data_IF_173871215104
#
_entry.id   IF_173871215104
#
_cell.length_a   1.000
_cell.length_b   1.000
_cell.length_c   1.000
_cell.angle_alpha   90.00
_cell.angle_beta   90.00
_cell.angle_gamma   90.00
#
_symmetry.space_group_name_H-M   'P 1'
#
loop_
_entity.id
_entity.type
_entity.pdbx_description
1 polymer ?
#
# COMPACT_ATOMS: atom_id res chain seq x y z
N UNK A 1 -16.90 -5.65 27.60
CA UNK A 1 -15.74 -4.90 28.18
C UNK A 1 -14.14 -5.33 27.70
N UNK A 2 -14.02 -6.25 28.71
CA UNK A 2 -12.86 -6.93 28.37
C UNK A 2 -12.28 -7.82 27.25
N UNK A 3 -12.82 -8.89 26.70
CA UNK A 3 -13.73 -9.67 25.53
C UNK A 3 -13.44 -8.46 24.25
N UNK A 4 -13.39 -7.58 23.82
CA UNK A 4 -13.25 -6.13 22.74
C UNK A 4 -11.95 -5.85 22.46
N UNK A 5 -11.12 -5.12 24.38
CA UNK A 5 -10.15 -4.98 24.43
C UNK A 5 -9.00 -6.05 24.36
N UNK A 6 -9.04 -7.40 24.19
CA UNK A 6 -8.17 -8.63 24.18
C UNK A 6 -8.35 -8.90 23.11
N UNK A 7 -9.56 -8.79 22.09
CA UNK A 7 -9.65 -8.93 20.89
C UNK A 7 -9.08 -7.65 19.62
N UNK A 8 -9.25 -6.77 20.34
CA UNK A 8 -8.84 -5.48 19.42
C UNK A 8 -6.81 -5.58 20.06
N UNK A 9 -6.27 -5.94 21.15
CA UNK A 9 -5.44 -6.10 20.76
C UNK A 9 -4.45 -6.89 20.03
N UNK A 10 -5.05 -8.26 19.87
CA UNK A 10 -4.82 -9.35 18.99
C UNK A 10 -4.88 -8.76 18.04
N UNK A 11 -5.99 -7.75 16.90
CA UNK A 11 -6.37 -7.83 15.92
C UNK A 11 -5.61 -6.80 15.21
N UNK A 12 -4.95 -5.43 15.95
CA UNK A 12 -3.99 -4.69 15.91
C UNK A 12 -2.92 -5.12 15.33
N UNK A 13 -2.54 -6.47 16.48
CA UNK A 13 -1.00 -7.13 16.30
C UNK A 13 -0.86 -8.04 14.70
N UNK A 14 -1.90 -8.96 14.91
CA UNK A 14 -2.41 -9.10 13.19
C UNK A 14 -2.00 -8.50 12.00
N UNK A 15 -2.85 -7.58 12.21
CA UNK A 15 -2.79 -6.17 11.06
C UNK A 15 -1.22 -6.00 10.92
N UNK A 16 -0.79 -5.46 11.63
CA UNK A 16 0.52 -4.73 11.80
C UNK A 16 1.38 -6.05 11.55
N UNK A 17 1.25 -7.05 12.10
CA UNK A 17 2.25 -8.27 10.77
C UNK A 17 2.36 -8.19 9.44
N UNK A 18 0.67 -8.65 9.00
CA UNK A 18 0.52 -8.87 7.86
C UNK A 18 0.99 -7.33 6.35
N UNK A 19 0.68 -6.21 7.46
CA UNK A 19 1.47 -4.65 6.35
C UNK A 19 2.88 -4.92 6.91
N UNK A 20 3.11 -5.51 7.92
CA UNK A 20 5.28 -5.50 7.36
C UNK A 20 5.22 -6.57 6.34
N UNK A 21 4.89 -7.67 6.90
CA UNK A 21 5.14 -8.76 5.44
C UNK A 21 4.84 -8.36 3.94
N UNK A 22 3.48 -7.42 4.24
CA UNK A 22 3.50 -6.81 2.72
C UNK A 22 4.59 -6.04 2.11
N UNK A 23 4.78 -5.15 3.18
CA UNK A 23 5.79 -3.91 2.73
C UNK A 23 7.08 -4.85 2.52
N UNK A 24 7.31 -5.91 3.08
CA UNK A 24 8.82 -6.63 2.90
C UNK A 24 9.03 -7.29 1.43
N UNK A 25 7.66 -7.92 0.91
CA UNK A 25 7.49 -8.47 -0.43
C UNK A 25 7.79 -7.16 -1.35
N UNK A 26 7.42 -6.29 -1.19
CA UNK A 26 7.24 -5.19 -1.82
C UNK A 26 8.75 -4.84 -2.23
N UNK A 27 9.61 -4.38 -1.23
CA UNK A 27 10.73 -4.58 -1.07
C UNK A 27 11.90 -5.00 -1.53
N UNK A 28 11.50 -6.68 -1.94
CA UNK A 28 12.28 -7.94 -2.18
C UNK A 28 11.81 -7.90 -3.74
N UNK A 29 10.44 -7.55 -4.41
CA UNK A 29 10.04 -7.35 -5.80
C UNK A 29 10.63 -6.25 -6.35
N UNK A 30 10.80 -4.98 -5.76
CA UNK A 30 11.78 -3.67 -6.40
C UNK A 30 12.70 -4.10 -6.67
N UNK A 31 13.22 -4.86 -5.53
CA UNK A 31 15.06 -4.78 -5.64
C UNK A 31 15.10 -6.12 -6.94
N UNK A 32 14.57 -7.18 -6.82
CA UNK A 32 14.47 -7.99 -7.74
C UNK A 32 14.13 -7.36 -9.65
N UNK A 33 13.22 -6.13 -9.70
CA UNK A 33 13.40 -5.45 -11.00
C UNK A 33 14.22 -4.95 -11.23
N UNK A 34 15.57 -4.55 -10.12
CA UNK A 34 16.48 -3.17 -10.16
C UNK A 34 17.74 -4.81 -11.27
N UNK A 35 17.43 -5.66 -10.66
CA UNK A 35 18.32 -6.82 -11.45
C UNK A 35 18.25 -7.44 -12.25
N UNK A 36 16.58 -7.16 -13.31
CA UNK A 36 16.19 -7.57 -14.26
C UNK A 36 15.96 -6.10 -15.08
N UNK A 37 16.48 -5.60 -14.90
CA UNK A 37 17.19 -4.37 -16.35
C UNK A 37 17.42 -4.56 -17.07
N UNK A 38 16.71 -4.59 -18.31
CA UNK A 38 17.27 -4.63 -19.63
C UNK A 38 17.28 -3.70 -20.33
N UNK A 39 17.86 -3.21 -21.35
CA UNK A 39 17.70 -2.20 -22.44
C UNK A 39 15.88 -2.03 -22.67
N UNK A 40 15.21 -3.25 -23.43
CA UNK A 40 14.08 -3.51 -22.92
C UNK A 40 12.74 -3.37 -22.37
N UNK A 41 13.21 -3.77 -21.57
CA UNK A 41 12.96 -3.24 -20.08
C UNK A 41 12.71 -1.90 -19.72
N UNK A 42 13.85 -0.89 -20.23
CA UNK A 42 13.40 0.47 -20.11
C UNK A 42 12.31 1.12 -21.23
N UNK A 43 12.39 0.40 -22.41
CA UNK A 43 11.99 1.05 -22.99
C UNK A 43 10.33 0.83 -22.93
N UNK A 44 9.99 -0.19 -22.13
CA UNK A 44 8.50 -0.51 -21.96
C UNK A 44 7.96 0.20 -20.30
N UNK A 45 9.13 0.88 -19.58
CA UNK A 45 8.92 0.74 -18.33
C UNK A 45 8.19 1.98 -17.77
N UNK A 46 7.55 2.02 -17.45
CA UNK A 46 6.64 2.86 -16.84
C UNK A 46 6.38 2.53 -15.66
N UNK A 47 6.89 3.47 -14.28
CA UNK A 47 6.71 3.70 -12.86
C UNK A 47 5.72 3.64 -12.91
N UNK A 48 4.06 4.48 -13.12
CA UNK A 48 2.82 4.22 -12.46
C UNK A 48 2.36 2.80 -12.85
N UNK A 49 2.49 2.06 -13.77
CA UNK A 49 2.14 0.87 -14.04
C UNK A 49 2.59 -0.09 -13.49
N UNK A 50 4.17 0.27 -12.77
CA UNK A 50 5.02 -1.01 -12.00
C UNK A 50 4.48 -1.06 -10.52
N UNK A 51 4.06 -0.02 -10.40
CA UNK A 51 4.20 0.39 -9.17
C UNK A 51 2.38 0.14 -8.60
N UNK A 52 1.45 0.33 -9.61
CA UNK A 52 -0.18 -0.74 -9.46
C UNK A 52 -0.23 -1.28 -9.36
N UNK A 53 0.82 -2.55 -10.18
CA UNK A 53 0.84 -4.08 -10.12
C UNK A 53 1.01 -4.45 -9.03
N UNK A 54 2.86 -3.57 -8.50
CA UNK A 54 3.52 -4.23 -7.01
C UNK A 54 2.22 -3.82 -5.86
N UNK A 55 1.45 -2.73 -6.11
CA UNK A 55 0.78 -2.13 -5.01
C UNK A 55 -0.85 -3.74 -4.92
N UNK A 56 -1.31 -3.83 -6.28
CA UNK A 56 -2.05 -4.48 -6.28
C UNK A 56 -2.04 -5.86 -6.13
N UNK A 57 -0.80 -6.60 -6.40
CA UNK A 57 -0.76 -7.75 -6.06
C UNK A 57 0.21 -8.31 -4.82
N UNK A 58 1.17 -6.94 -3.62
CA UNK A 58 2.38 -7.44 -2.49
C UNK A 58 1.55 -6.77 -1.66
N UNK A 59 0.27 -5.90 -1.42
CA UNK A 59 0.06 -4.92 -0.46
C UNK A 59 -1.47 -4.67 -0.53
N UNK A 60 -2.41 -6.04 -0.03
CA UNK A 60 -3.72 -6.22 -0.14
C UNK A 60 -4.31 -5.74 0.79
N UNK A 61 -3.79 -5.72 2.18
CA UNK A 61 -4.04 -5.32 3.75
C UNK A 61 -3.63 -3.92 4.18
N UNK A 62 -2.78 -3.28 3.19
CA UNK A 62 -2.13 -2.06 3.71
C UNK A 62 -3.18 -1.65 2.30
N UNK A 63 -3.48 -1.90 1.08
CA UNK A 63 -4.54 -1.06 0.67
C UNK A 63 -5.71 -1.13 1.13
N UNK A 64 -6.45 -1.80 1.46
CA UNK A 64 -7.58 -1.60 1.87
C UNK A 64 -7.99 -1.06 3.55
N UNK A 65 -6.34 -0.68 4.03
CA UNK A 65 -6.70 -0.05 5.58
C UNK A 65 -6.63 1.13 4.93
N UNK A 66 -5.65 1.77 4.01
CA UNK A 66 -5.79 3.18 3.37
C UNK A 66 -6.99 3.43 2.74
N UNK A 67 -7.45 2.68 1.62
CA UNK A 67 -9.13 2.36 1.02
C UNK A 67 -9.98 3.27 2.25
N UNK A 68 -10.30 2.05 3.26
CA UNK A 68 -11.25 2.75 4.38
C UNK A 68 -10.66 4.01 4.93
N UNK A 69 -9.45 4.21 5.19
CA UNK A 69 -9.21 5.62 6.40
C UNK A 69 -9.34 6.78 5.36
N UNK A 70 -9.26 6.49 3.54
CA UNK A 70 -9.78 7.43 2.79
C UNK A 70 -10.61 7.86 2.59
N UNK A 71 -12.23 7.20 3.21
CA UNK A 71 -13.60 7.02 2.65
C UNK A 71 -13.98 7.63 4.38
N UNK A 72 -13.79 8.32 5.16
CA UNK A 72 -14.44 8.81 5.85
C UNK A 72 -15.41 10.04 5.81
N UNK A 73 -16.31 10.23 6.44
CA UNK A 73 -17.61 11.20 6.05
C UNK A 73 -16.79 12.82 6.27
N UNK A 74 -15.67 12.40 6.56
CA UNK A 74 -15.00 13.58 6.80
C UNK A 74 -13.90 14.00 5.49
N UNK A 75 -13.44 13.50 5.42
CA UNK A 75 -12.03 12.54 3.76
C UNK A 75 -13.59 13.05 2.73
N UNK A 76 -15.10 12.63 2.60
CA UNK A 76 -16.00 12.89 1.56
C UNK A 76 -16.04 14.21 1.40
N UNK A 77 -16.57 14.78 2.60
CA UNK A 77 -16.64 15.75 2.32
C UNK A 77 -15.53 16.54 2.02
N UNK A 78 -14.46 16.99 2.66
CA UNK A 78 -13.55 17.99 2.48
C UNK A 78 -12.34 17.41 0.69
N UNK A 79 -12.53 16.09 0.68
CA UNK A 79 -11.74 15.83 -0.41
C UNK A 79 -12.46 15.91 -1.65
N UNK A 80 -12.74 16.79 -2.54
CA UNK A 80 -13.36 17.23 -3.48
C UNK A 80 -12.64 17.15 -4.71
N UNK A 81 -11.17 16.98 -4.58
CA UNK A 81 -10.31 17.15 -5.98
C UNK A 81 -9.49 15.49 -6.11
N UNK A 82 -9.45 14.95 -5.52
CA UNK A 82 -8.90 13.46 -5.30
C UNK A 82 -10.02 11.97 -5.17
N UNK A 83 -9.49 11.14 -5.97
CA UNK A 83 -10.28 9.89 -5.21
C UNK A 83 -9.50 8.97 -4.41
N UNK A 84 -10.65 8.31 -3.35
CA UNK A 84 -9.89 7.44 -2.28
C UNK A 84 -8.47 6.69 -2.88
N UNK A 85 -8.45 6.18 -4.01
CA UNK A 85 -7.69 5.52 -5.35
C UNK A 85 -6.52 6.28 -5.21
N UNK A 86 -6.89 7.56 -5.59
CA UNK A 86 -5.56 8.44 -6.00
C UNK A 86 -4.88 8.44 -4.36
N UNK A 87 -5.83 8.61 -3.52
CA UNK A 87 -4.99 9.35 -2.13
C UNK A 87 -4.35 8.12 -1.87
N UNK A 88 -4.71 6.75 -2.11
CA UNK A 88 -3.93 5.42 -1.46
C UNK A 88 -2.94 5.05 -2.20
N UNK A 89 -2.94 5.31 -3.16
CA UNK A 89 -1.56 5.20 -4.54
C UNK A 89 -0.33 6.37 -3.71
N UNK A 90 -0.57 7.60 -3.57
CA UNK A 90 -0.33 8.65 -2.77
C UNK A 90 0.30 8.34 -1.82
N UNK A 91 0.10 8.19 -0.81
CA UNK A 91 0.14 7.75 0.60
C UNK A 91 0.77 6.67 0.31
N UNK A 92 0.70 5.32 -0.35
CA UNK A 92 2.35 4.54 -0.70
C UNK A 92 3.19 4.65 -1.14
N UNK A 93 3.40 5.20 -2.14
CA UNK A 93 4.22 6.13 -2.94
C UNK A 93 5.41 6.63 -1.60
N UNK A 94 4.38 7.14 -1.00
CA UNK A 94 5.27 7.84 -0.20
C UNK A 94 6.21 6.67 1.31
N UNK A 95 5.34 6.18 1.34
CA UNK A 95 5.52 4.92 2.51
C UNK A 95 7.05 4.17 1.91
N UNK A 96 6.82 3.74 0.69
CA UNK A 96 7.75 3.04 0.16
C UNK A 96 9.08 4.24 -0.22
N UNK A 97 9.12 5.60 -0.28
CA UNK A 97 9.99 6.29 -0.76
C UNK A 97 10.87 6.65 0.47
N UNK A 98 10.59 6.21 2.30
CA UNK A 98 11.14 6.33 3.37
C UNK A 98 12.15 5.24 3.36
N UNK A 99 12.11 4.28 2.56
CA UNK A 99 12.82 2.69 2.83
C UNK A 99 13.95 2.67 1.39
#
# INVERSE_FOLDING_TARGET
PLFHCWIEARAVNVVSRKVYNEMDDVKDTLRGTIKSITPEFLMTWDINSTMDHIINKSTPTLHWLLESASQTDRARRENTKKTSTTVCLSLFRLLCSYW
#
